data_IF_884422342355
#
_entry.id   IF_884422342355
#
_cell.length_a   1.000
_cell.length_b   1.000
_cell.length_c   1.000
_cell.angle_alpha   90.00
_cell.angle_beta   90.00
_cell.angle_gamma   90.00
#
_symmetry.space_group_name_H-M   'P 1'
#
loop_
_entity.id
_entity.type
_entity.pdbx_description
1 polymer ?
#
# COMPACT_ATOMS: atom_id res chain seq x y z
N UNK A 1 -11.60 -13.61 -5.17
CA UNK A 1 -10.77 -12.62 -4.72
C UNK A 1 -9.50 -12.52 -5.89
N UNK A 2 -9.34 -11.55 -6.07
CA UNK A 2 -7.55 -11.30 -6.92
C UNK A 2 -6.33 -10.92 -6.18
N UNK A 3 -5.13 -11.68 -5.81
CA UNK A 3 -4.27 -11.78 -4.65
C UNK A 3 -4.23 -9.58 -5.19
N UNK A 4 -4.61 -8.93 -5.90
CA UNK A 4 -4.71 -7.24 -5.84
C UNK A 4 -5.73 -6.89 -5.12
N UNK A 5 -6.86 -7.36 -5.41
CA UNK A 5 -8.01 -7.33 -4.62
C UNK A 5 -7.48 -7.52 -3.14
N UNK A 6 -6.98 -8.78 -2.76
CA UNK A 6 -6.81 -9.13 -1.48
C UNK A 6 -6.09 -7.96 -0.43
N UNK A 7 -4.53 -7.31 -1.65
CA UNK A 7 -4.26 -7.56 -0.83
C UNK A 7 -4.19 -5.30 -0.72
N UNK A 8 -4.91 -4.74 -1.55
CA UNK A 8 -5.34 -3.09 -1.63
C UNK A 8 -6.34 -3.42 -0.57
N UNK A 9 -7.48 -4.44 -0.13
CA UNK A 9 -8.61 -4.23 1.14
C UNK A 9 -7.57 -4.21 2.01
N UNK A 10 -6.75 -5.32 2.55
CA UNK A 10 -5.54 -5.28 3.74
C UNK A 10 -5.02 -3.88 3.97
N UNK A 11 -4.30 -3.71 2.90
CA UNK A 11 -3.78 -2.29 2.97
C UNK A 11 -4.89 -0.90 3.65
N UNK A 12 -5.72 -0.87 2.80
CA UNK A 12 -6.71 -0.12 2.86
C UNK A 12 -7.18 0.26 4.28
N UNK A 13 -7.40 -1.11 4.98
CA UNK A 13 -8.00 -1.02 6.39
C UNK A 13 -6.94 -1.27 7.32
N UNK A 14 -5.97 -1.51 7.42
CA UNK A 14 -4.77 -1.17 8.34
C UNK A 14 -4.39 0.17 8.37
N UNK A 15 -4.79 1.04 7.15
CA UNK A 15 -4.56 2.46 7.25
C UNK A 15 -5.86 2.82 7.72
N UNK A 16 -6.86 2.26 8.46
CA UNK A 16 -7.89 2.83 9.10
C UNK A 16 -7.55 2.11 9.99
N UNK A 17 -6.65 1.29 10.67
CA UNK A 17 -6.68 0.81 12.04
C UNK A 17 -6.78 -0.99 12.47
N UNK A 18 -8.11 -1.07 11.33
CA UNK A 18 -7.89 -2.41 11.03
C UNK A 18 -7.16 -3.53 10.67
N UNK A 19 -6.38 -4.49 11.14
CA UNK A 19 -5.14 -4.92 10.69
C UNK A 19 -5.74 -6.25 10.71
N UNK A 20 -7.11 -6.78 10.96
CA UNK A 20 -7.38 -8.39 10.90
C UNK A 20 -6.81 -9.04 9.55
N UNK A 21 -7.22 -8.22 8.14
CA UNK A 21 -7.00 -8.77 7.11
C UNK A 21 -5.11 -9.36 6.59
N UNK A 22 -4.20 -7.71 7.45
CA UNK A 22 -2.60 -7.91 6.96
C UNK A 22 -2.47 -8.78 8.11
N UNK A 23 -3.23 -9.06 9.12
CA UNK A 23 -2.38 -10.28 10.24
C UNK A 23 -3.05 -11.70 9.06
N UNK A 24 -3.73 -11.95 8.63
CA UNK A 24 -4.29 -13.30 8.24
C UNK A 24 -3.49 -13.52 6.68
N UNK A 25 -3.33 -12.35 5.64
CA UNK A 25 -2.84 -12.28 4.40
C UNK A 25 -0.89 -12.18 4.40
N UNK A 26 -0.59 -11.86 5.32
CA UNK A 26 1.30 -11.56 5.57
C UNK A 26 1.41 -12.89 6.45
N UNK A 27 2.79 -13.48 5.92
CA UNK A 27 3.23 -14.36 6.99
C UNK A 27 4.23 -13.78 8.20
N UNK A 28 4.25 -14.27 9.45
CA UNK A 28 4.58 -13.91 10.64
C UNK A 28 5.98 -13.01 10.22
N UNK A 29 6.80 -13.88 10.09
CA UNK A 29 8.38 -13.83 8.98
C UNK A 29 8.20 -12.84 7.75
N UNK A 30 7.56 -12.22 7.48
CA UNK A 30 7.33 -11.59 6.07
C UNK A 30 8.23 -9.80 6.70
N UNK A 31 8.98 -9.87 5.34
CA UNK A 31 10.11 -8.64 5.54
C UNK A 31 9.24 -7.45 4.70
N UNK A 32 9.35 -6.53 5.10
CA UNK A 32 8.90 -5.31 4.19
C UNK A 32 9.93 -4.49 4.01
N UNK A 33 10.72 -4.20 2.79
CA UNK A 33 11.37 -3.36 2.57
C UNK A 33 10.91 -1.89 2.08
N UNK A 34 11.41 -1.15 2.66
CA UNK A 34 10.84 0.92 2.11
C UNK A 34 11.99 1.29 1.52
N UNK A 35 12.25 1.52 0.60
CA UNK A 35 12.93 2.11 0.09
C UNK A 35 12.98 3.95 0.39
N UNK A 36 11.74 4.40 0.55
CA UNK A 36 12.01 5.49 1.06
C UNK A 36 12.97 6.01 1.93
N UNK A 37 12.99 4.87 3.00
CA UNK A 37 13.86 4.75 3.85
C UNK A 37 14.80 3.92 3.48
N UNK A 38 15.52 3.34 3.17
CA UNK A 38 16.41 2.15 2.95
C UNK A 38 16.17 1.14 3.95
N UNK A 39 15.60 0.83 4.58
CA UNK A 39 15.12 -0.23 5.82
C UNK A 39 14.55 -1.41 5.86
N UNK A 40 14.59 -2.32 5.81
CA UNK A 40 13.99 -3.66 6.44
C UNK A 40 13.01 -3.64 7.24
N UNK A 41 11.94 -3.60 7.29
CA UNK A 41 10.82 -3.49 8.66
C UNK A 41 10.04 -4.78 8.37
N UNK A 42 9.70 -5.22 9.77
CA UNK A 42 8.77 -6.28 10.39
C UNK A 42 7.24 -5.96 10.50
N UNK A 43 6.70 -6.67 10.42
CA UNK A 43 5.07 -6.48 10.09
C UNK A 43 4.69 -5.63 11.81
N UNK A 44 4.94 -5.74 12.81
CA UNK A 44 4.75 -5.04 13.92
C UNK A 44 4.84 -3.38 13.65
N UNK A 45 6.60 -3.48 12.94
CA UNK A 45 6.93 -1.84 12.86
C UNK A 45 6.03 -1.43 11.38
N UNK A 46 5.77 -2.36 10.68
CA UNK A 46 4.89 -1.82 9.68
C UNK A 46 3.48 -1.53 10.24
N UNK A 47 2.62 -2.54 11.30
CA UNK A 47 1.81 -1.72 11.91
C UNK A 47 2.16 -0.22 12.37
N UNK A 48 3.07 0.27 13.13
CA UNK A 48 2.74 1.37 13.73
C UNK A 48 3.31 2.29 12.91
N UNK A 49 3.87 1.97 11.51
CA UNK A 49 3.82 3.07 10.49
C UNK A 49 2.45 3.65 10.04
N UNK A 50 1.82 2.42 9.80
CA UNK A 50 0.47 2.46 9.35
C UNK A 50 -0.53 3.35 9.63
N UNK A 51 -0.29 3.07 11.40
CA UNK A 51 -1.01 3.82 12.22
C UNK A 51 -0.52 5.41 12.11
N UNK A 52 0.90 5.68 12.44
CA UNK A 52 1.27 6.90 12.07
C UNK A 52 0.81 7.78 10.74
N UNK A 53 0.89 7.44 10.00
CA UNK A 53 0.40 7.89 8.15
C UNK A 53 -1.72 7.70 8.28
N UNK A 54 -2.29 7.53 9.47
CA UNK A 54 -3.42 7.22 9.15
C UNK A 54 -4.31 8.11 8.36
N UNK A 55 -3.77 9.56 8.08
CA UNK A 55 -4.41 10.26 7.08
C UNK A 55 -4.10 10.07 5.65
N UNK A 56 -3.68 8.92 5.11
CA UNK A 56 -3.33 8.59 3.92
C UNK A 56 -4.59 7.96 3.52
N UNK A 57 -4.90 8.47 1.98
CA UNK A 57 -5.76 7.64 1.48
C UNK A 57 -5.53 6.84 -0.08
N UNK A 58 -5.45 5.70 -0.55
CA UNK A 58 -5.10 5.44 -1.77
C UNK A 58 -6.22 5.58 -2.51
N UNK A 59 -5.60 6.42 -3.53
CA UNK A 59 -6.76 6.04 -5.08
C UNK A 59 -6.56 4.36 -5.61
N UNK A 60 -7.12 4.49 -7.17
CA UNK A 60 -7.00 3.70 -7.61
C UNK A 60 -5.95 2.44 -7.58
N UNK A 61 -6.21 1.40 -7.68
CA UNK A 61 -4.47 0.92 -8.11
C UNK A 61 -4.87 -0.05 -9.56
N UNK A 62 -3.73 -0.34 -10.42
CA UNK A 62 -3.35 -1.07 -11.73
C UNK A 62 -2.20 -2.02 -11.16
N UNK A 63 -2.94 -3.24 -11.64
CA UNK A 63 -2.31 -4.44 -11.74
C UNK A 63 -0.84 -4.23 -12.68
N UNK A 64 0.32 -4.40 -12.63
CA UNK A 64 1.33 -3.97 -13.63
C UNK A 64 1.93 -5.95 -13.78
N UNK A 65 1.36 -6.70 -12.93
CA UNK A 65 1.99 -7.99 -13.34
C UNK A 65 1.56 -8.81 -11.99
N UNK A 66 0.73 -10.09 -12.58
CA UNK A 66 0.30 -10.94 -11.40
C UNK A 66 0.76 -12.64 -11.87
N UNK A 67 1.10 -13.02 -11.04
CA UNK A 67 0.61 -14.54 -11.16
C UNK A 67 0.62 -15.27 -9.62
N UNK A 68 1.01 -16.97 -9.40
CA UNK A 68 0.60 -17.52 -8.09
C UNK A 68 1.44 -16.95 -7.46
N UNK A 69 2.79 -16.26 -7.33
CA UNK A 69 4.14 -16.28 -6.56
C UNK A 69 4.52 -14.67 -6.43
N UNK A 70 3.58 -13.49 -7.23
CA UNK A 70 4.13 -12.40 -7.35
C UNK A 70 2.93 -11.71 -7.83
N UNK A 71 3.19 -10.55 -7.08
CA UNK A 71 2.16 -9.12 -7.65
C UNK A 71 3.01 -8.01 -7.30
N UNK A 72 2.68 -7.28 -8.48
CA UNK A 72 2.97 -5.72 -8.84
C UNK A 72 2.31 -4.81 -9.29
N UNK A 73 2.10 -4.01 -7.93
CA UNK A 73 1.00 -3.24 -8.24
C UNK A 73 1.26 -1.56 -8.02
N UNK A 74 0.45 -0.81 -8.94
CA UNK A 74 1.36 0.46 -8.61
C UNK A 74 -1.04 1.14 -8.51
N UNK A 75 -0.21 2.24 -7.10
CA UNK A 75 -1.28 2.68 -6.25
C UNK A 75 -1.16 4.32 -6.25
N UNK A 76 -2.17 4.79 -6.33
CA UNK A 76 -2.12 6.82 -6.07
C UNK A 76 -2.33 6.75 -4.50
N UNK A 77 -1.49 7.42 -3.91
CA UNK A 77 -1.69 7.73 -2.47
C UNK A 77 -2.01 9.33 -2.55
N UNK A 78 -2.90 9.76 -1.09
CA UNK A 78 -3.00 11.09 -0.67
C UNK A 78 -2.72 10.94 0.41
N UNK A 79 -1.61 12.24 1.48
CA UNK A 79 -1.20 12.38 2.38
C UNK A 79 -1.85 14.04 3.00
N UNK A 80 -2.65 13.97 3.80
CA UNK A 80 -3.40 15.38 4.12
C UNK A 80 -2.32 15.41 5.69
N UNK A 81 -1.57 16.90 5.43
CA UNK A 81 -0.80 17.03 6.66
C UNK A 81 -1.62 18.62 6.89
N UNK A 82 -1.03 19.15 7.96
CA UNK A 82 -1.55 19.98 8.55
C UNK A 82 -1.71 20.89 8.16
N UNK A 83 -0.50 21.50 7.23
CA UNK A 83 -0.31 22.71 5.82
C UNK A 83 -0.29 22.29 5.08
N UNK A 84 -0.43 21.02 4.03
CA UNK A 84 -0.11 20.72 2.91
C UNK A 84 -0.57 19.62 2.48
N UNK A 85 -0.45 19.31 1.21
CA UNK A 85 -1.45 17.86 0.46
C UNK A 85 -0.25 16.88 -0.01
N UNK A 86 0.16 15.91 0.43
CA UNK A 86 1.15 14.92 -0.68
C UNK A 86 0.42 14.29 -1.37
N UNK A 87 0.76 14.64 -2.78
CA UNK A 87 0.36 13.60 -3.59
C UNK A 87 1.38 12.44 -3.64
N UNK A 88 1.33 10.81 -4.21
CA UNK A 88 2.30 10.35 -4.61
C UNK A 88 1.88 9.00 -5.72
N UNK A 89 2.79 8.49 -6.47
CA UNK A 89 2.82 7.22 -6.77
C UNK A 89 3.36 5.84 -6.14
N UNK A 90 2.99 4.90 -5.96
CA UNK A 90 3.67 3.57 -5.16
C UNK A 90 3.31 2.64 -6.43
N UNK A 91 5.19 1.79 -6.02
CA UNK A 91 4.45 0.67 -6.64
C UNK A 91 5.57 -0.25 -5.94
N UNK A 92 5.03 -1.42 -5.78
CA UNK A 92 4.88 -2.50 -4.82
C UNK A 92 4.56 -4.08 -5.49
N UNK A 93 6.52 -4.69 -4.89
CA UNK A 93 6.53 -6.09 -5.72
C UNK A 93 6.16 -6.71 -4.28
N UNK A 94 5.55 -7.50 -4.28
CA UNK A 94 4.98 -8.74 -3.65
C UNK A 94 5.31 -10.32 -3.73
N UNK A 95 5.80 -10.96 -2.57
CA UNK A 95 6.43 -12.60 -3.21
C UNK A 95 5.26 -13.11 -2.23
N UNK A 96 4.61 -14.57 -2.60
CA UNK A 96 4.07 -15.36 -1.82
C UNK A 96 4.40 -16.44 -1.66
N UNK A 97 4.14 -17.16 -0.70
CA UNK A 97 4.09 -18.72 -0.62
C UNK A 97 3.39 -19.14 0.07
N UNK A 98 3.05 -20.59 -0.22
CA UNK A 98 1.80 -20.86 0.53
C UNK A 98 0.70 -19.79 0.56
N UNK A 99 -0.04 -18.99 -0.51
CA UNK A 99 -0.50 -17.96 -0.21
C UNK A 99 -0.67 -16.97 0.73
N UNK A 100 0.82 -16.90 1.02
CA UNK A 100 1.05 -15.87 2.23
C UNK A 100 2.04 -15.21 2.18
N UNK A 101 1.83 -13.35 2.19
CA UNK A 101 2.97 -12.23 2.07
C UNK A 101 3.98 -12.90 2.71
N UNK A 102 5.14 -12.66 1.64
CA UNK A 102 7.07 -13.51 3.07
C UNK A 102 7.48 -12.47 2.56
N UNK A 103 7.23 -11.37 1.79
CA UNK A 103 8.33 -10.40 0.91
C UNK A 103 7.37 -9.35 0.38
N UNK A 104 7.60 -8.12 0.42
CA UNK A 104 7.23 -6.84 0.46
C UNK A 104 7.83 -5.59 0.29
N UNK A 105 7.67 -5.23 -0.89
CA UNK A 105 8.87 -4.17 -1.26
C UNK A 105 7.63 -2.65 -1.79
N UNK A 106 8.31 -1.46 -1.67
CA UNK A 106 7.61 -0.83 -2.08
C UNK A 106 8.51 0.70 -2.33
N UNK A 107 8.32 1.09 -3.60
CA UNK A 107 8.91 2.29 -4.02
C UNK A 107 7.87 3.36 -4.09
N UNK A 108 8.24 4.85 -3.60
CA UNK A 108 7.34 5.71 -3.10
C UNK A 108 7.89 7.10 -4.05
N UNK A 109 7.08 7.37 -5.21
CA UNK A 109 7.70 9.15 -5.76
C UNK A 109 6.44 9.87 -5.11
N UNK A 110 7.17 10.95 -4.53
CA UNK A 110 5.99 12.03 -4.53
C UNK A 110 6.26 12.39 -5.73
N UNK A 111 4.50 13.41 -5.99
CA UNK A 111 4.30 14.12 -7.24
C UNK A 111 4.23 15.50 -6.81
N UNK A 112 4.04 16.08 -7.79
CA UNK A 112 3.78 17.76 -8.04
C UNK A 112 2.51 18.38 -8.21
N UNK A 113 1.83 17.45 -8.44
CA UNK A 113 -0.06 17.37 -9.23
C UNK A 113 -0.57 16.32 -8.20
N UNK A 114 -1.79 16.59 -8.71
CA UNK A 114 -3.41 15.96 -8.01
C UNK A 114 -3.43 15.01 -9.20
N UNK A 115 -2.99 13.48 -8.91
CA UNK A 115 -3.26 12.75 -9.93
C UNK A 115 -4.76 12.42 -10.34
N UNK A 116 -5.65 13.00 -9.54
CA UNK A 116 -6.86 12.41 -9.97
C UNK A 116 -7.62 13.87 -11.18
N UNK A 117 -6.71 14.66 -11.00
CA UNK A 117 -6.96 16.09 -12.17
C UNK A 117 -7.38 15.69 -13.47
N UNK A 118 -8.23 16.12 -14.50
CA UNK A 118 -8.01 15.15 -15.68
C UNK A 118 -8.20 13.74 -16.02
N UNK A 119 -9.13 13.19 -14.63
CA UNK A 119 -9.34 11.63 -14.70
C UNK A 119 -11.16 11.56 -13.83
N UNK A 120 -11.17 9.93 -14.21
CA UNK A 120 -12.83 10.05 -14.22
C UNK A 120 -12.62 9.20 -12.60
N UNK A 121 -11.87 9.53 -11.80
CA UNK A 121 -11.93 9.10 -10.55
C UNK A 121 -11.75 10.46 -9.30
N UNK A 122 -11.80 10.85 -8.35
CA UNK A 122 -11.68 11.48 -7.41
C UNK A 122 -11.68 10.97 -5.77
N UNK A 123 -10.56 11.53 -5.35
CA UNK A 123 -10.38 10.89 -3.70
C UNK A 123 -11.58 10.80 -2.92
N UNK A 124 -12.61 11.24 -2.89
CA UNK A 124 -13.79 11.11 -2.40
C UNK A 124 -13.96 9.47 -2.52
N UNK A 125 -13.99 9.01 -3.73
CA UNK A 125 -14.85 7.83 -3.47
C UNK A 125 -13.41 6.60 -2.80
N UNK A 126 -12.66 6.94 -2.42
CA UNK A 126 -11.82 5.63 -1.53
C UNK A 126 -11.26 6.01 -0.51
N UNK A 127 -12.25 7.19 0.44
CA UNK A 127 -11.89 7.76 1.72
C UNK A 127 -12.85 7.07 2.59
#
# INVERSE_FOLDING_TARGET
MTKAEEFDKARRLAYKGDFSLVEKLYHPDCKHFDHRVGLEVNLDMQSALMTAYENTTFGPYRVIYENEDFLCIQRYGRNRLTREILYMTLISGVNYRDEKIVRHETAIEYLDYDPSEGQEWNWDDYE
#
